data_IF_505228703634
#
_entry.id   IF_505228703634
#
_cell.length_a   1.000
_cell.length_b   1.000
_cell.length_c   1.000
_cell.angle_alpha   90.00
_cell.angle_beta   90.00
_cell.angle_gamma   90.00
#
_symmetry.space_group_name_H-M   'P 1'
#
loop_
_entity.id
_entity.type
_entity.pdbx_description
1 polymer ?
#
# COMPACT_ATOMS: atom_id res chain seq x y z
N UNK A 1 -35.05 -37.36 2.42
CA UNK A 1 -33.52 -37.37 2.03
C UNK A 1 -33.52 -37.16 0.45
N UNK A 2 -34.28 -37.06 -0.14
CA UNK A 2 -34.15 -37.27 -1.67
C UNK A 2 -34.12 -35.59 -2.31
N UNK A 3 -34.36 -34.70 -1.40
CA UNK A 3 -35.01 -33.33 -1.38
C UNK A 3 -33.75 -32.66 -1.13
N UNK A 4 -32.77 -33.32 0.06
CA UNK A 4 -31.52 -32.50 0.60
C UNK A 4 -30.43 -33.00 -0.36
N UNK A 5 -30.56 -34.24 -1.30
CA UNK A 5 -29.44 -34.25 -2.09
C UNK A 5 -29.09 -33.17 -3.35
N UNK A 6 -30.77 -33.25 -3.99
CA UNK A 6 -30.44 -32.23 -4.96
C UNK A 6 -30.17 -30.94 -4.73
N UNK A 7 -30.44 -30.25 -3.19
CA UNK A 7 -30.19 -29.23 -2.41
C UNK A 7 -28.88 -28.84 -2.78
N UNK A 8 -27.98 -30.03 -2.37
CA UNK A 8 -26.37 -30.36 -2.42
C UNK A 8 -25.77 -30.25 -3.64
N UNK A 9 -26.52 -30.93 -4.47
CA UNK A 9 -26.08 -31.25 -6.28
C UNK A 9 -26.54 -30.08 -6.67
N UNK A 10 -27.55 -29.02 -6.84
CA UNK A 10 -27.65 -27.77 -7.26
C UNK A 10 -26.47 -26.81 -6.33
N UNK A 11 -26.30 -26.84 -5.29
CA UNK A 11 -25.46 -26.03 -5.15
C UNK A 11 -24.15 -26.07 -5.19
N UNK A 12 -23.25 -27.28 -5.01
CA UNK A 12 -22.10 -28.08 -5.70
C UNK A 12 -21.97 -27.81 -7.14
N UNK A 13 -22.87 -27.63 -8.23
CA UNK A 13 -22.93 -27.47 -9.17
C UNK A 13 -22.78 -26.08 -9.39
N UNK A 14 -22.79 -25.01 -8.82
CA UNK A 14 -22.33 -23.47 -8.56
C UNK A 14 -21.38 -23.18 -7.86
N UNK A 15 -20.40 -24.17 -7.23
CA UNK A 15 -18.68 -24.05 -6.29
C UNK A 15 -17.95 -24.12 -7.07
N UNK A 16 -18.46 -25.06 -8.71
CA UNK A 16 -17.10 -25.03 -10.13
C UNK A 16 -17.27 -23.59 -10.87
N UNK A 17 -17.71 -22.86 -10.87
CA UNK A 17 -17.81 -21.72 -11.77
C UNK A 17 -17.62 -20.22 -11.30
N UNK A 18 -16.62 -20.12 -10.27
CA UNK A 18 -16.37 -19.00 -9.80
C UNK A 18 -14.88 -19.11 -10.51
N UNK A 19 -14.52 -19.13 -11.86
CA UNK A 19 -13.59 -18.94 -12.56
C UNK A 19 -13.44 -17.22 -12.44
N UNK A 20 -13.70 -17.04 -11.19
CA UNK A 20 -12.56 -15.56 -11.01
C UNK A 20 -11.49 -15.16 -11.30
N UNK A 21 -11.15 -14.63 -12.26
CA UNK A 21 -10.03 -14.03 -12.99
C UNK A 21 -9.66 -13.31 -12.37
N UNK A 22 -9.25 -13.47 -10.91
CA UNK A 22 -8.28 -12.27 -10.05
C UNK A 22 -7.42 -12.30 -10.45
N UNK A 23 -7.16 -10.77 -11.39
CA UNK A 23 -5.82 -10.24 -11.87
C UNK A 23 -5.26 -9.91 -10.92
N UNK A 24 -4.23 -10.53 -9.95
CA UNK A 24 -3.00 -9.94 -9.33
C UNK A 24 -2.53 -9.45 -9.83
N UNK A 25 -2.32 -7.68 -9.68
CA UNK A 25 -1.33 -7.04 -10.21
C UNK A 25 -0.01 -7.14 -9.29
N UNK A 26 1.26 -7.00 -9.83
CA UNK A 26 2.40 -6.85 -9.68
C UNK A 26 2.77 -5.26 -9.51
N UNK A 27 3.12 -4.46 -8.75
CA UNK A 27 3.50 -3.21 -8.84
C UNK A 27 4.55 -2.39 -8.14
N UNK A 28 4.54 -1.25 -8.16
CA UNK A 28 5.85 -0.71 -7.47
C UNK A 28 6.86 0.14 -7.98
N UNK A 29 7.50 0.64 -7.37
CA UNK A 29 8.99 1.74 -8.23
C UNK A 29 10.13 1.48 -7.65
N UNK A 30 11.12 2.12 -8.92
CA UNK A 30 12.45 1.65 -8.41
C UNK A 30 12.75 3.06 -9.30
N UNK A 31 13.83 3.66 -8.11
CA UNK A 31 14.54 5.07 -8.06
C UNK A 31 16.02 5.02 -7.42
N UNK A 32 17.15 4.48 -8.11
CA UNK A 32 17.98 4.37 -7.86
C UNK A 32 19.34 5.26 -8.62
N UNK A 33 19.89 5.64 -8.23
CA UNK A 33 21.41 6.13 -9.12
C UNK A 33 22.13 6.94 -8.11
N UNK A 34 23.31 7.00 -8.74
CA UNK A 34 24.26 7.90 -8.25
C UNK A 34 24.23 9.53 -8.15
N UNK A 35 23.86 10.23 -6.71
CA UNK A 35 23.79 11.25 -6.69
C UNK A 35 24.91 12.35 -5.86
N UNK A 36 25.47 13.65 -6.99
CA UNK A 36 26.16 14.75 -6.00
C UNK A 36 25.51 15.72 -5.26
N UNK A 37 25.63 16.04 -4.34
CA UNK A 37 24.85 17.05 -3.46
C UNK A 37 25.93 17.81 -2.66
N UNK A 38 25.47 18.88 -3.32
CA UNK A 38 26.07 20.32 -2.32
C UNK A 38 25.82 20.69 -1.14
N UNK A 39 26.73 21.44 -0.39
CA UNK A 39 25.52 21.79 0.56
C UNK A 39 25.09 20.83 1.62
N UNK A 40 25.71 20.13 1.81
CA UNK A 40 25.03 19.14 2.76
C UNK A 40 25.36 19.64 4.47
N UNK A 41 25.72 20.65 4.50
CA UNK A 41 26.40 21.00 6.05
C UNK A 41 26.69 22.83 6.07
N UNK A 42 27.00 23.29 7.37
CA UNK A 42 27.07 24.87 6.94
C UNK A 42 28.41 25.02 6.36
N UNK A 43 29.28 23.84 6.19
CA UNK A 43 30.64 24.77 5.63
C UNK A 43 30.33 24.71 4.64
N UNK A 44 29.46 24.04 3.49
CA UNK A 44 29.53 23.69 2.30
C UNK A 44 30.05 22.83 1.40
N UNK A 45 30.09 21.92 2.02
CA UNK A 45 30.57 20.40 2.09
C UNK A 45 29.77 19.78 0.27
N UNK A 46 29.96 18.55 0.16
CA UNK A 46 29.62 17.69 -0.97
C UNK A 46 29.82 16.57 -0.62
N UNK A 47 28.76 15.74 -0.95
CA UNK A 47 28.53 13.98 -0.96
C UNK A 47 27.94 13.63 -1.98
N UNK A 48 29.03 12.44 -2.84
CA UNK A 48 28.94 11.42 -3.98
C UNK A 48 27.93 9.98 -2.95
N UNK A 49 26.97 9.90 -3.30
CA UNK A 49 26.45 8.44 -2.67
C UNK A 49 25.70 7.89 -3.66
N UNK A 50 25.11 6.79 -3.36
CA UNK A 50 24.14 5.94 -4.02
C UNK A 50 22.95 6.38 -3.35
N UNK A 51 21.44 7.13 -4.62
CA UNK A 51 20.57 7.19 -4.59
C UNK A 51 19.88 6.08 -3.61
N UNK A 52 20.02 5.53 -2.59
CA UNK A 52 19.43 3.87 -2.07
C UNK A 52 17.89 3.43 -1.67
N UNK A 53 17.22 4.89 -1.49
CA UNK A 53 15.89 4.68 -0.70
C UNK A 53 15.14 5.31 -2.01
N UNK A 54 15.24 5.78 -2.94
CA UNK A 54 14.85 6.91 -3.76
C UNK A 54 14.45 8.39 -3.32
N UNK A 55 14.88 8.98 -4.36
CA UNK A 55 14.61 10.46 -4.12
C UNK A 55 13.21 11.07 -4.30
N UNK A 56 13.01 10.53 -5.73
CA UNK A 56 11.48 11.33 -6.16
C UNK A 56 10.52 10.29 -5.73
N UNK A 57 10.48 8.84 -5.96
CA UNK A 57 9.88 7.72 -5.48
C UNK A 57 10.12 7.03 -4.57
N UNK A 58 9.73 6.40 -3.48
CA UNK A 58 10.13 5.69 -2.65
C UNK A 58 10.45 4.15 -3.55
N UNK A 59 11.69 3.67 -3.01
CA UNK A 59 11.45 2.47 -3.95
C UNK A 59 10.39 1.15 -3.05
N UNK A 60 10.09 0.95 -4.43
CA UNK A 60 8.76 -0.60 -3.28
C UNK A 60 8.45 -1.57 -4.61
N UNK A 61 8.12 -2.61 -3.79
CA UNK A 61 7.27 -3.64 -4.69
C UNK A 61 5.83 -4.05 -3.69
N UNK A 62 4.90 -4.73 -4.65
CA UNK A 62 3.52 -4.98 -4.15
C UNK A 62 2.98 -5.20 -4.98
N UNK A 63 2.03 -6.26 -4.39
CA UNK A 63 0.60 -7.02 -4.73
C UNK A 63 -0.33 -6.66 -4.44
N UNK A 64 -1.73 -6.21 -5.32
CA UNK A 64 -2.20 -5.86 -5.12
C UNK A 64 -3.85 -6.78 -5.99
N UNK A 65 -4.95 -7.30 -5.48
CA UNK A 65 -5.81 -7.94 -6.48
C UNK A 65 -7.03 -7.41 -5.86
N UNK A 66 -8.39 -7.70 -6.70
CA UNK A 66 -9.87 -7.32 -6.43
C UNK A 66 -10.44 -8.25 -6.71
N UNK A 67 -11.41 -9.31 -6.36
CA UNK A 67 -12.23 -10.43 -6.68
C UNK A 67 -13.47 -10.06 -6.51
N UNK A 68 -14.29 -9.58 -7.91
CA UNK A 68 -15.44 -9.71 -7.88
C UNK A 68 -16.29 -10.52 -6.85
N UNK A 69 -17.12 -10.53 -5.60
CA UNK A 69 -17.93 -11.62 -4.77
C UNK A 69 -19.40 -11.25 -5.66
N UNK A 70 -19.97 -10.41 -6.39
CA UNK A 70 -21.28 -10.40 -7.07
C UNK A 70 -21.82 -9.35 -6.22
N UNK A 71 -23.27 -8.97 -6.76
CA UNK A 71 -24.19 -8.30 -6.24
C UNK A 71 -22.66 -6.39 -5.93
N UNK A 72 -22.20 -5.96 -6.92
CA UNK A 72 -21.34 -5.11 -6.55
C UNK A 72 -21.03 -5.15 -5.34
N UNK A 73 -20.28 -6.29 -4.72
CA UNK A 73 -19.40 -6.41 -3.60
C UNK A 73 -18.18 -7.38 -4.13
N UNK A 74 -17.31 -6.51 -3.44
CA UNK A 74 -15.88 -6.94 -3.78
C UNK A 74 -14.58 -7.30 -2.60
N UNK A 75 -13.96 -8.44 -2.78
CA UNK A 75 -13.02 -8.49 -1.96
C UNK A 75 -11.72 -7.86 -2.24
N UNK A 76 -11.13 -7.64 -1.46
CA UNK A 76 -9.69 -6.77 -2.16
C UNK A 76 -8.39 -6.78 -0.99
N UNK A 77 -7.36 -7.43 -2.24
CA UNK A 77 -5.84 -6.64 -1.19
C UNK A 77 -4.55 -6.00 -1.12
N UNK A 78 -4.17 -5.61 -0.85
CA UNK A 78 -2.44 -4.92 -1.10
C UNK A 78 -1.46 -5.08 0.06
N UNK A 79 -0.49 -5.75 -0.58
CA UNK A 79 0.98 -6.27 0.17
C UNK A 79 1.41 -5.56 -0.38
N UNK A 80 2.79 -4.52 -0.03
CA UNK A 80 3.33 -3.37 0.05
C UNK A 80 4.59 -3.80 0.75
N UNK A 81 6.17 -3.80 -0.02
CA UNK A 81 6.88 -4.09 0.58
C UNK A 81 8.15 -2.77 -0.28
N UNK A 82 8.99 -1.51 0.94
CA UNK A 82 10.28 -0.82 0.49
C UNK A 82 11.47 -1.92 0.67
N UNK A 83 12.20 -1.18 -0.10
CA UNK A 83 13.04 -1.51 -0.12
C UNK A 83 14.56 -0.45 -0.65
N UNK A 84 15.70 -0.91 -0.02
CA UNK A 84 17.08 -0.34 -0.60
C UNK A 84 17.65 -0.88 -1.65
N UNK A 85 17.86 -0.23 -2.46
CA UNK A 85 18.63 -0.49 -4.16
C UNK A 85 19.89 -0.64 -4.03
N UNK A 86 20.78 -0.26 -2.77
CA UNK A 86 22.40 -0.18 -2.71
C UNK A 86 22.59 -1.16 -1.87
N UNK A 87 21.74 -1.70 -0.87
CA UNK A 87 22.15 -3.20 -0.22
C UNK A 87 21.30 -3.78 -0.47
N UNK A 88 20.14 -3.97 -1.15
CA UNK A 88 18.80 -5.21 -1.48
C UNK A 88 17.82 -5.22 -0.14
N UNK A 89 18.31 -4.71 0.97
CA UNK A 89 17.86 -5.27 2.32
C UNK A 89 16.45 -4.06 2.24
N UNK A 90 15.35 -5.01 2.91
CA UNK A 90 13.66 -4.52 3.16
C UNK A 90 14.48 -2.88 3.58
N UNK A 91 13.38 -1.98 3.18
CA UNK A 91 13.31 -0.48 3.99
C UNK A 91 13.12 -0.86 5.47
N UNK A 92 13.50 -0.36 6.50
CA UNK A 92 13.55 -0.35 7.89
C UNK A 92 13.23 1.16 8.55
N UNK A 93 11.88 1.77 7.95
CA UNK A 93 12.00 2.80 9.26
C UNK A 93 10.82 2.03 10.57
N UNK A 94 11.01 3.33 11.24
CA UNK A 94 11.20 2.84 12.71
C UNK A 94 10.01 1.96 12.97
N UNK A 95 10.26 1.40 13.99
CA UNK A 95 9.43 -0.20 14.04
C UNK A 95 8.74 -1.02 13.54
N UNK A 96 9.90 -1.31 12.33
CA UNK A 96 9.62 -2.21 11.36
C UNK A 96 10.69 -2.74 10.60
N UNK A 97 11.20 -3.32 11.23
CA UNK A 97 13.01 -3.56 11.12
C UNK A 97 13.03 -5.12 10.76
N UNK A 98 13.03 -5.52 9.79
CA UNK A 98 13.19 -6.63 9.09
C UNK A 98 11.67 -7.34 8.65
N UNK A 99 10.60 -6.47 8.55
CA UNK A 99 9.56 -6.59 8.44
C UNK A 99 8.74 -6.91 6.94
N UNK A 100 8.05 -8.00 6.41
CA UNK A 100 7.93 -7.41 4.78
C UNK A 100 6.41 -6.86 4.90
N UNK A 101 6.36 -6.70 4.24
CA UNK A 101 5.33 -6.23 4.22
C UNK A 101 5.38 -4.79 4.59
N UNK A 102 6.81 -4.14 4.90
CA UNK A 102 6.21 -3.25 6.25
C UNK A 102 5.27 -1.84 5.18
N UNK A 103 4.62 -1.48 3.86
CA UNK A 103 4.07 -0.06 3.78
C UNK A 103 2.57 -0.71 3.74
N UNK A 104 2.25 -1.85 3.41
CA UNK A 104 1.04 -1.96 3.38
C UNK A 104 1.04 -3.26 3.54
N UNK A 105 0.02 -4.09 4.55
CA UNK A 105 -0.39 -5.39 4.45
C UNK A 105 -1.77 -5.46 4.77
N UNK A 106 -2.87 -5.26 4.28
CA UNK A 106 -4.50 -5.32 4.28
C UNK A 106 -5.00 -6.18 3.59
N UNK A 107 -6.57 -6.36 3.90
CA UNK A 107 -7.07 -7.24 3.12
C UNK A 107 -8.66 -6.45 3.23
N UNK A 108 -9.73 -6.03 2.57
CA UNK A 108 -10.84 -5.36 2.55
C UNK A 108 -11.94 -5.96 1.85
N UNK A 109 -12.84 -5.53 2.31
CA UNK A 109 -14.24 -5.12 1.69
C UNK A 109 -14.82 -4.65 1.11
N UNK A 110 -15.30 -4.38 -0.39
CA UNK A 110 -15.77 -2.61 -0.64
C UNK A 110 -17.48 -3.47 -1.80
N UNK A 111 -17.91 -2.60 -1.44
CA UNK A 111 -19.15 -1.88 -2.03
C UNK A 111 -20.58 -1.18 -2.25
N UNK A 112 -21.62 -0.94 -2.12
CA UNK A 112 -22.41 -0.06 -1.76
C UNK A 112 -22.61 0.97 -0.68
N UNK A 113 -21.48 0.47 0.09
CA UNK A 113 -21.84 0.97 1.81
C UNK A 113 -20.19 1.60 1.82
N UNK A 114 -19.32 1.88 0.76
CA UNK A 114 -18.13 1.93 0.86
C UNK A 114 -17.13 0.86 1.02
N UNK A 115 -15.73 0.86 1.52
CA UNK A 115 -14.84 0.14 1.80
C UNK A 115 -14.37 -0.15 3.37
N UNK A 116 -14.38 -1.09 3.86
CA UNK A 116 -13.73 -1.45 5.09
C UNK A 116 -12.16 -2.63 5.14
N UNK A 117 -11.28 -1.97 5.76
CA UNK A 117 -10.17 -2.34 5.38
C UNK A 117 -9.29 -2.78 6.78
N UNK A 118 -8.74 -3.93 6.65
CA UNK A 118 -8.40 -4.55 7.77
C UNK A 118 -6.94 -5.08 7.64
N UNK A 119 -5.46 -4.35 8.62
CA UNK A 119 -4.66 -5.03 8.59
C UNK A 119 -3.58 -3.76 9.24
N UNK A 120 -2.69 -3.97 8.32
CA UNK A 120 -1.38 -2.41 8.07
C UNK A 120 -1.60 -1.68 6.67
N UNK A 121 -1.95 -0.33 7.25
CA UNK A 121 -2.40 0.54 6.46
C UNK A 121 -1.83 2.07 6.83
N UNK A 122 -1.47 2.74 5.28
CA UNK A 122 -1.25 3.95 5.89
C UNK A 122 -2.37 4.90 6.79
N UNK A 123 -2.04 5.85 7.49
CA UNK A 123 -2.84 6.20 8.41
C UNK A 123 -3.56 7.12 7.64
N UNK A 124 -4.65 7.51 8.42
CA UNK A 124 -6.07 8.66 8.07
C UNK A 124 -5.04 9.96 7.62
N UNK A 125 -4.84 10.27 8.50
CA UNK A 125 -3.82 11.59 8.70
C UNK A 125 -2.57 11.42 7.45
N UNK A 126 -1.87 10.53 7.26
CA UNK A 126 -1.41 10.62 5.94
C UNK A 126 -1.77 10.51 4.76
N UNK A 127 -3.15 10.01 4.46
CA UNK A 127 -4.22 9.82 3.52
C UNK A 127 -4.24 11.04 2.83
N UNK A 128 -4.86 12.06 4.22
CA UNK A 128 -5.54 12.98 4.22
C UNK A 128 -4.62 14.24 3.43
N UNK A 129 -3.46 13.79 4.42
CA UNK A 129 -2.46 15.24 3.54
C UNK A 129 -1.65 15.12 2.49
N UNK A 130 -1.85 13.64 1.93
CA UNK A 130 -1.40 13.40 0.34
C UNK A 130 -2.69 14.17 -0.44
N UNK A 131 -3.78 13.87 0.24
CA UNK A 131 -4.86 14.52 -0.92
C UNK A 131 -4.71 15.79 -1.14
N UNK A 132 -3.89 16.90 -0.02
CA UNK A 132 -3.59 18.45 0.26
C UNK A 132 -2.23 19.18 -0.91
N UNK A 133 -1.34 17.53 -0.99
CA UNK A 133 -0.27 18.09 -1.33
C UNK A 133 -0.03 17.77 -2.64
N UNK A 134 0.54 19.17 -3.10
CA UNK A 134 0.41 19.09 -4.98
C UNK A 134 1.42 18.54 -5.22
N UNK A 135 2.89 17.68 -3.90
CA UNK A 135 4.05 17.46 -4.84
C UNK A 135 3.77 15.73 -4.38
N UNK A 136 2.74 15.32 -3.67
CA UNK A 136 3.14 13.79 -3.49
C UNK A 136 4.06 13.45 -2.61
N UNK A 137 4.02 14.24 -1.78
CA UNK A 137 5.34 13.93 -0.38
C UNK A 137 6.93 13.69 -0.78
N UNK A 138 7.06 14.53 -2.34
CA UNK A 138 8.56 14.61 -2.62
C UNK A 138 9.72 15.70 -2.61
N UNK A 139 8.75 16.78 -1.97
CA UNK A 139 9.49 17.57 -1.22
C UNK A 139 9.11 18.20 -0.20
N UNK A 140 9.36 17.01 1.10
CA UNK A 140 8.79 16.97 2.43
C UNK A 140 9.41 18.89 3.21
N UNK A 141 10.71 18.44 3.01
CA UNK A 141 11.28 20.06 3.66
C UNK A 141 10.47 21.55 3.11
N UNK A 142 9.91 21.63 2.08
CA UNK A 142 8.77 23.30 1.42
C UNK A 142 7.35 22.74 1.85
N UNK A 143 6.94 21.69 2.39
CA UNK A 143 5.58 20.94 2.44
C UNK A 143 5.27 21.87 4.32
N UNK A 144 4.95 21.99 4.54
CA UNK A 144 4.94 22.33 6.06
C UNK A 144 4.14 21.02 7.18
N UNK A 145 3.02 20.68 6.29
CA UNK A 145 1.68 19.88 6.89
C UNK A 145 2.39 18.72 6.49
N UNK A 146 3.62 18.06 5.88
CA UNK A 146 4.55 17.01 5.85
C UNK A 146 5.35 16.93 6.80
N UNK A 147 5.51 17.69 7.58
CA UNK A 147 6.49 17.74 9.02
C UNK A 147 5.68 17.57 10.09
N UNK A 148 4.17 17.60 10.01
CA UNK A 148 3.51 17.30 11.07
C UNK A 148 2.59 16.44 10.95
N UNK A 149 2.85 15.31 9.86
CA UNK A 149 2.13 13.95 9.88
C UNK A 149 3.04 12.65 11.13
N UNK A 150 2.09 12.49 11.64
CA UNK A 150 2.16 11.72 13.14
C UNK A 150 2.73 9.99 12.53
N UNK A 151 2.40 9.00 12.79
CA UNK A 151 2.75 7.82 12.73
C UNK A 151 1.68 7.81 11.25
N UNK A 152 2.62 7.31 10.26
CA UNK A 152 2.38 7.10 8.55
C UNK A 152 1.94 5.74 8.31
N UNK A 153 1.76 4.83 9.44
CA UNK A 153 1.03 3.83 8.97
C UNK A 153 1.25 2.93 10.14
N UNK A 154 0.15 1.94 10.71
CA UNK A 154 -1.12 1.53 11.51
C UNK A 154 -0.70 0.17 11.37
N UNK A 155 -0.57 -0.77 12.70
CA UNK A 155 -0.68 -1.91 12.15
C UNK A 155 -2.02 -2.23 13.36
N UNK A 156 -2.76 -2.97 13.02
CA UNK A 156 -4.27 -4.01 13.86
C UNK A 156 -5.12 -2.73 13.91
N UNK A 157 -5.13 -2.61 12.28
CA UNK A 157 -5.66 -0.89 11.88
C UNK A 157 -7.10 -0.88 10.98
N UNK A 158 -8.33 -0.76 11.47
CA UNK A 158 -9.57 -0.67 10.80
C UNK A 158 -9.98 0.59 10.29
N UNK A 159 -10.08 0.40 9.03
CA UNK A 159 -10.39 1.88 8.34
C UNK A 159 -11.09 1.34 7.63
N UNK A 160 -12.59 2.73 7.26
CA UNK A 160 -13.82 2.45 6.78
C UNK A 160 -13.12 4.21 5.69
N UNK A 161 -13.34 3.74 4.27
CA UNK A 161 -13.62 4.74 3.07
C UNK A 161 -15.06 4.83 2.43
N UNK A 162 -15.63 5.78 2.44
CA UNK A 162 -16.60 6.27 1.69
C UNK A 162 -17.06 7.42 0.69
N UNK A 163 -17.46 7.54 0.13
CA UNK A 163 -17.80 9.06 -0.97
C UNK A 163 -19.26 8.90 -0.83
N UNK A 164 -19.63 10.32 -0.60
CA UNK A 164 -20.83 10.74 -0.05
C UNK A 164 -21.28 11.61 -1.22
N UNK A 165 -22.31 11.89 -1.97
CA UNK A 165 -22.55 13.11 -2.92
C UNK A 165 -22.86 12.60 -4.16
#
# INVERSE_FOLDING_TARGET
MKKTLLALAVLGAFAGAASAQTAVTIYGSFDGGVRHVTNVDAAGDSITKMGSNGTYNSNRIGFKGVEDLGGGLNAHFDLETGFNTGTGTLDTPAGTTGTLFNRSAYVGLGGAFGSVDLGRQYSVNFKTIGAYDPFAYKYTAIIPLAAQGGLTRLNNDIQYTGTFG
#
